data_IF_267747380732
#
_entry.id   IF_267747380732
#
_cell.length_a   1.000
_cell.length_b   1.000
_cell.length_c   1.000
_cell.angle_alpha   90.00
_cell.angle_beta   90.00
_cell.angle_gamma   90.00
#
_symmetry.space_group_name_H-M   'P 1'
#
loop_
_entity.id
_entity.type
_entity.pdbx_description
1 polymer ?
#
# COMPACT_ATOMS: atom_id res chain seq x y z
N UNK A 1 -30.89 16.77 1.85
CA UNK A 1 -30.79 17.79 0.99
C UNK A 1 -30.08 18.93 2.10
N UNK A 2 -28.73 19.79 2.10
CA UNK A 2 -28.53 20.88 1.32
C UNK A 2 -26.88 20.49 0.93
N UNK A 3 -26.24 20.41 -0.50
CA UNK A 3 -24.91 20.09 -0.70
C UNK A 3 -24.16 21.21 -1.08
N UNK A 4 -24.67 22.08 -1.02
CA UNK A 4 -24.29 23.25 -1.49
C UNK A 4 -22.99 24.28 -1.01
N UNK A 5 -23.20 24.58 0.92
CA UNK A 5 -22.38 25.38 1.25
C UNK A 5 -21.53 25.20 2.10
N UNK A 6 -21.26 23.58 2.35
CA UNK A 6 -19.93 23.09 3.22
C UNK A 6 -18.99 22.35 2.52
N UNK A 7 -19.44 22.82 1.45
CA UNK A 7 -17.65 22.45 0.38
C UNK A 7 -16.86 23.44 -0.33
N UNK A 8 -17.41 24.48 0.34
CA UNK A 8 -16.78 25.84 0.06
C UNK A 8 -14.63 25.58 1.02
N UNK A 9 -15.12 25.49 1.86
CA UNK A 9 -13.97 25.41 3.10
C UNK A 9 -13.08 23.78 2.75
N UNK A 10 -13.89 22.90 1.99
CA UNK A 10 -12.62 21.69 1.33
C UNK A 10 -11.91 21.75 0.06
N UNK A 11 -12.36 22.68 -0.54
CA UNK A 11 -12.53 22.89 -1.98
C UNK A 11 -10.70 23.22 -2.23
N UNK A 12 -10.12 22.46 -3.39
CA UNK A 12 -8.42 22.50 -3.34
C UNK A 12 -8.34 24.30 -3.16
N UNK A 13 -8.89 24.74 -3.74
CA UNK A 13 -8.46 26.31 -3.49
C UNK A 13 -8.39 27.23 -2.33
N UNK A 14 -9.51 26.46 -1.75
CA UNK A 14 -9.55 26.94 -0.29
C UNK A 14 -7.92 26.05 0.99
N UNK A 15 -8.32 25.08 0.34
CA UNK A 15 -6.77 24.38 1.11
C UNK A 15 -5.90 24.93 1.13
N UNK A 16 -5.65 25.04 -0.61
CA UNK A 16 -3.90 25.83 -1.14
C UNK A 16 -4.02 27.46 -0.55
N UNK A 17 -4.86 28.17 -0.10
CA UNK A 17 -5.10 29.19 0.30
C UNK A 17 -5.22 29.56 1.98
N UNK A 18 -5.43 28.36 2.60
CA UNK A 18 -5.48 28.09 4.23
C UNK A 18 -3.33 27.79 3.99
N UNK A 19 -3.18 26.37 3.76
CA UNK A 19 -1.47 26.73 2.93
C UNK A 19 -0.90 27.14 2.97
N UNK A 20 -1.24 28.37 2.25
CA UNK A 20 -0.06 29.61 2.25
C UNK A 20 -0.29 30.78 3.25
N UNK A 21 -1.30 30.78 3.78
CA UNK A 21 -1.46 31.66 5.05
C UNK A 21 -0.90 31.07 6.43
N UNK A 22 -0.51 29.83 6.30
CA UNK A 22 0.03 29.16 7.44
C UNK A 22 1.70 29.58 6.98
N UNK A 23 1.84 29.61 6.28
CA UNK A 23 3.70 29.52 5.62
C UNK A 23 3.59 31.11 6.03
N UNK A 24 2.79 32.29 5.25
CA UNK A 24 2.63 33.55 5.48
C UNK A 24 2.97 33.60 7.11
N UNK A 25 2.10 33.41 7.38
CA UNK A 25 2.02 33.35 9.46
C UNK A 25 3.43 33.12 9.93
N UNK A 26 3.65 31.37 9.69
CA UNK A 26 4.91 31.02 10.25
C UNK A 26 6.63 31.93 10.37
N UNK A 27 7.14 32.02 8.64
CA UNK A 27 7.31 33.25 8.20
C UNK A 27 7.75 34.66 9.43
N UNK A 28 6.31 35.11 9.40
CA UNK A 28 6.16 36.63 10.22
C UNK A 28 6.45 36.02 11.71
N UNK A 29 5.97 35.23 12.60
CA UNK A 29 6.77 35.00 13.37
C UNK A 29 8.22 34.34 13.62
N UNK A 30 8.92 34.24 12.86
CA UNK A 30 10.43 33.97 12.74
C UNK A 30 10.95 32.60 12.04
N UNK A 31 10.02 31.78 11.82
CA UNK A 31 10.43 31.04 11.16
C UNK A 31 11.80 31.02 9.79
N UNK A 32 12.59 30.30 9.85
CA UNK A 32 13.38 30.43 9.04
C UNK A 32 12.97 29.45 7.76
N UNK A 33 12.37 28.39 8.20
CA UNK A 33 12.10 28.19 6.83
C UNK A 33 10.09 26.87 7.41
N UNK A 34 9.12 26.67 6.60
CA UNK A 34 8.22 26.15 6.76
C UNK A 34 7.34 25.27 5.82
N UNK A 35 7.19 24.12 5.95
CA UNK A 35 5.94 23.61 5.33
C UNK A 35 4.52 23.42 6.12
N UNK A 36 3.53 23.52 5.20
CA UNK A 36 1.77 23.63 5.54
C UNK A 36 1.54 22.49 5.06
N UNK A 37 0.84 21.22 5.45
CA UNK A 37 0.48 19.78 5.00
C UNK A 37 -1.15 20.31 5.22
N UNK A 38 -1.99 20.03 4.23
CA UNK A 38 -3.56 20.43 4.57
C UNK A 38 -4.13 19.43 3.89
N UNK A 39 -5.19 18.41 4.46
CA UNK A 39 -6.13 17.77 3.80
C UNK A 39 -7.41 17.90 4.40
N UNK A 40 -8.35 17.39 3.38
CA UNK A 40 -10.11 16.95 3.48
C UNK A 40 -10.28 16.08 3.08
N UNK A 41 -11.33 15.23 3.53
CA UNK A 41 -11.58 14.03 3.09
C UNK A 41 -13.34 13.59 3.45
N UNK A 42 -13.69 12.68 2.39
CA UNK A 42 -15.44 12.27 2.36
C UNK A 42 -14.95 10.52 2.67
N UNK A 43 -15.25 9.72 3.62
CA UNK A 43 -15.67 8.32 3.16
C UNK A 43 -16.84 8.20 3.66
N UNK A 44 -17.61 6.83 3.08
CA UNK A 44 -18.87 5.95 3.45
C UNK A 44 -18.55 4.79 3.79
N UNK A 45 -18.68 4.38 4.64
CA UNK A 45 -18.94 3.03 4.48
C UNK A 45 -20.08 1.93 4.99
N UNK A 46 -20.04 0.73 4.28
CA UNK A 46 -21.39 -0.24 4.64
C UNK A 46 -20.93 -1.32 4.58
N UNK A 47 -21.87 -2.22 5.95
CA UNK A 47 -21.08 -3.27 5.88
C UNK A 47 -22.65 -3.71 5.91
N UNK A 48 -22.37 -5.39 5.72
CA UNK A 48 -23.97 -5.89 5.36
C UNK A 48 -23.36 -7.24 5.68
N UNK A 49 -23.85 -8.04 6.98
CA UNK A 49 -23.97 -9.55 7.15
C UNK A 49 -25.23 -10.25 7.21
N UNK A 50 -24.66 -11.38 6.67
CA UNK A 50 -26.02 -12.39 6.37
C UNK A 50 -27.27 -11.71 6.07
N UNK A 51 -27.19 -10.37 5.08
CA UNK A 51 -28.35 -9.79 4.40
C UNK A 51 -28.33 -8.69 5.26
N UNK A 52 -28.26 -8.98 6.86
CA UNK A 52 -28.68 -7.59 7.29
C UNK A 52 -27.39 -6.37 7.87
N UNK A 53 -28.03 -5.06 7.69
CA UNK A 53 -27.16 -4.05 8.02
C UNK A 53 -26.37 -3.98 8.79
N UNK A 54 -25.06 -4.52 9.27
CA UNK A 54 -24.32 -4.43 10.61
C UNK A 54 -23.33 -2.81 10.98
N UNK A 55 -23.01 -2.55 10.00
CA UNK A 55 -22.47 -0.96 10.03
C UNK A 55 -22.72 0.20 8.99
N UNK A 56 -22.80 1.40 9.00
CA UNK A 56 -23.01 2.16 8.36
C UNK A 56 -22.11 3.60 9.11
N UNK A 57 -20.96 3.82 8.46
CA UNK A 57 -20.04 4.88 8.85
C UNK A 57 -20.17 5.91 7.67
N UNK A 58 -19.93 7.38 8.21
CA UNK A 58 -19.25 8.51 7.61
C UNK A 58 -18.64 9.06 8.51
N UNK A 59 -17.34 9.08 7.69
CA UNK A 59 -15.77 10.23 7.98
C UNK A 59 -15.98 11.05 7.44
N UNK A 60 -16.09 12.38 7.92
CA UNK A 60 -15.15 13.63 7.34
C UNK A 60 -13.51 14.36 8.27
N UNK A 61 -12.58 13.77 7.54
CA UNK A 61 -11.41 13.59 7.93
C UNK A 61 -10.72 15.22 7.57
N UNK A 62 -10.37 16.21 8.46
CA UNK A 62 -9.77 17.48 8.48
C UNK A 62 -8.34 17.52 8.98
N UNK A 63 -6.92 17.18 8.06
CA UNK A 63 -5.76 17.32 8.62
C UNK A 63 -5.47 18.79 8.29
N UNK A 64 -4.78 19.83 9.65
CA UNK A 64 -3.54 20.44 9.12
C UNK A 64 -2.41 20.65 9.78
N UNK A 65 -1.00 20.00 9.13
CA UNK A 65 0.35 20.11 9.72
C UNK A 65 1.07 21.03 8.93
N UNK A 66 1.68 21.38 10.15
CA UNK A 66 2.96 22.46 10.20
C UNK A 66 4.05 22.19 10.29
N UNK A 67 5.09 21.61 9.65
CA UNK A 67 6.72 22.21 9.92
C UNK A 67 7.41 23.30 9.96
N UNK A 68 7.77 23.66 10.65
CA UNK A 68 8.95 25.00 10.90
C UNK A 68 9.95 24.15 11.28
N UNK A 69 11.24 25.43 10.68
CA UNK A 69 12.55 25.38 10.73
C UNK A 69 12.92 26.67 11.52
N UNK A 70 13.88 26.61 12.47
CA UNK A 70 14.42 27.59 13.26
C UNK A 70 16.37 27.31 12.92
N UNK A 71 16.67 27.64 11.80
CA UNK A 71 17.80 26.86 11.16
C UNK A 71 18.03 25.57 10.64
N UNK A 72 18.87 25.00 11.69
CA UNK A 72 18.92 23.42 11.59
C UNK A 72 17.69 22.61 12.82
N UNK A 73 17.12 23.90 13.32
CA UNK A 73 16.18 22.92 14.04
C UNK A 73 14.58 22.59 14.07
N UNK A 74 14.25 21.54 14.11
CA UNK A 74 12.59 20.88 12.99
C UNK A 74 11.89 21.40 14.31
N UNK A 75 10.42 21.77 14.47
CA UNK A 75 9.31 21.63 15.10
C UNK A 75 8.21 21.53 14.14
N UNK A 76 7.16 20.44 14.82
CA UNK A 76 5.88 19.93 13.85
C UNK A 76 5.14 19.64 15.39
N UNK A 77 3.93 20.87 14.23
CA UNK A 77 2.25 20.14 15.07
C UNK A 77 1.45 20.45 14.13
N UNK A 78 0.07 19.66 14.67
CA UNK A 78 -1.20 19.30 14.08
C UNK A 78 -2.43 19.63 14.42
N UNK A 79 -3.69 20.09 13.55
CA UNK A 79 -4.65 20.21 14.21
C UNK A 79 -5.54 19.91 13.45
N UNK A 80 -7.01 19.55 13.51
CA UNK A 80 -7.77 18.94 12.70
C UNK A 80 -9.23 20.52 12.32
N UNK A 81 -8.92 21.44 13.14
CA UNK A 81 -9.75 22.59 13.07
C UNK A 81 -9.06 23.70 12.33
N UNK A 82 -9.26 24.12 11.21
CA UNK A 82 -8.97 24.95 10.09
C UNK A 82 -9.53 26.31 10.65
N UNK A 83 -9.87 26.65 11.73
CA UNK A 83 -10.03 28.06 12.43
C UNK A 83 -8.85 28.72 12.02
N UNK A 84 -8.83 30.11 12.09
CA UNK A 84 -7.59 30.84 11.91
C UNK A 84 -6.66 31.42 13.18
N UNK A 85 -7.54 30.95 14.39
CA UNK A 85 -7.49 30.44 15.73
C UNK A 85 -6.55 29.64 16.14
N UNK A 86 -6.92 28.10 15.30
CA UNK A 86 -6.25 26.76 15.61
C UNK A 86 -5.33 27.09 14.95
N UNK A 87 -4.70 27.22 13.71
CA UNK A 87 -3.87 27.30 12.49
C UNK A 87 -2.72 28.44 13.12
N UNK A 88 -2.95 29.65 14.27
CA UNK A 88 -2.07 30.37 14.76
C UNK A 88 -1.22 29.44 15.62
N UNK A 89 -1.92 28.68 16.53
CA UNK A 89 -1.49 27.89 17.80
C UNK A 89 -0.76 26.73 16.95
N UNK A 90 -1.63 26.19 16.10
CA UNK A 90 -0.42 25.52 15.65
C UNK A 90 1.00 25.26 15.17
N UNK A 91 0.72 26.92 14.67
CA UNK A 91 2.09 27.67 14.36
C UNK A 91 3.54 27.42 15.36
N UNK A 92 2.59 28.45 16.35
CA UNK A 92 3.11 28.54 17.65
C UNK A 92 3.82 27.27 18.77
N UNK A 93 2.84 26.28 18.22
CA UNK A 93 3.13 24.64 18.83
C UNK A 93 4.60 24.76 18.44
N UNK A 94 4.28 24.60 16.65
CA UNK A 94 5.40 24.02 15.71
C UNK A 94 6.69 24.72 16.48
N UNK A 95 6.75 26.06 16.28
CA UNK A 95 7.86 26.66 17.06
C UNK A 95 8.34 26.87 18.12
N UNK A 96 7.79 26.83 18.95
CA UNK A 96 8.07 26.21 20.37
C UNK A 96 8.55 24.89 20.54
N UNK A 97 8.38 24.40 19.83
CA UNK A 97 8.96 22.88 19.73
C UNK A 97 10.22 22.65 18.96
N UNK A 98 10.32 23.31 18.14
CA UNK A 98 11.92 24.27 17.09
C UNK A 98 12.38 24.71 17.72
N UNK A 99 12.57 25.49 18.96
CA UNK A 99 13.01 25.71 19.80
C UNK A 99 14.36 25.41 21.01
N UNK A 100 13.30 24.38 21.35
CA UNK A 100 13.99 23.14 21.79
C UNK A 100 14.12 22.04 21.73
N UNK A 101 14.36 21.82 20.22
CA UNK A 101 14.34 20.39 19.17
C UNK A 101 16.38 20.95 19.44
N UNK A 102 17.00 19.77 19.05
CA UNK A 102 18.47 20.03 18.68
C UNK A 102 19.00 19.89 17.43
N UNK A 103 19.59 20.92 17.21
CA UNK A 103 20.40 20.86 15.60
C UNK A 103 20.67 19.52 14.85
N UNK A 104 19.82 19.00 13.51
CA UNK A 104 20.22 18.52 12.90
C UNK A 104 21.11 18.80 11.52
N UNK A 105 22.02 18.79 11.28
CA UNK A 105 22.73 19.13 9.74
C UNK A 105 21.84 19.06 8.70
N UNK A 106 21.22 17.70 8.82
CA UNK A 106 20.21 17.20 7.39
C UNK A 106 18.58 17.50 7.48
N UNK A 107 18.22 18.57 8.75
CA UNK A 107 17.22 19.02 8.61
C UNK A 107 17.23 20.35 7.73
N UNK A 108 15.68 20.08 6.95
CA UNK A 108 15.27 21.33 6.17
C UNK A 108 14.59 20.90 4.94
N UNK A 109 14.32 22.14 4.41
CA UNK A 109 13.50 21.60 2.79
C UNK A 109 14.21 21.41 1.90
N UNK A 110 13.26 20.43 1.16
CA UNK A 110 14.69 20.08 -0.19
C UNK A 110 15.16 21.19 -1.29
N UNK A 111 16.00 20.78 -2.22
CA UNK A 111 16.53 21.70 -3.05
C UNK A 111 15.45 21.96 -3.63
N UNK A 112 15.29 23.66 -3.74
CA UNK A 112 14.52 24.24 -4.91
C UNK A 112 14.57 23.56 -6.13
N UNK A 113 15.28 23.55 -6.54
CA UNK A 113 15.69 22.54 -8.32
C UNK A 113 15.06 21.56 -8.21
N UNK A 114 14.43 20.89 -7.44
CA UNK A 114 13.94 19.64 -7.21
C UNK A 114 12.55 19.33 -7.30
N UNK A 115 11.79 20.70 -6.59
CA UNK A 115 10.65 20.74 -6.77
C UNK A 115 9.70 20.89 -7.82
N UNK A 116 8.49 20.00 -7.59
CA UNK A 116 7.46 20.19 -8.75
C UNK A 116 6.85 21.39 -9.02
N UNK A 117 7.27 21.59 -10.80
CA UNK A 117 6.59 23.16 -10.91
C UNK A 117 5.65 22.46 -11.84
N UNK A 118 5.38 21.94 -12.87
CA UNK A 118 4.23 21.30 -13.65
C UNK A 118 4.10 19.70 -13.73
N UNK A 119 2.95 19.01 -13.02
CA UNK A 119 2.74 17.94 -13.48
C UNK A 119 1.16 17.49 -14.04
N UNK A 120 1.74 16.16 -15.26
CA UNK A 120 0.06 15.96 -15.81
C UNK A 120 -0.96 15.61 -14.86
N UNK A 121 -2.52 15.81 -15.31
CA UNK A 121 -3.15 15.29 -15.00
C UNK A 121 -3.30 13.51 -14.82
N UNK A 122 -3.24 13.16 -13.32
CA UNK A 122 -2.81 11.76 -13.49
C UNK A 122 -4.32 10.91 -13.47
N UNK A 123 -5.65 11.66 -13.40
CA UNK A 123 -6.65 11.18 -13.52
C UNK A 123 -7.28 10.34 -12.21
N UNK A 124 -6.91 11.19 -10.89
CA UNK A 124 -7.00 10.28 -9.70
C UNK A 124 -8.45 10.74 -9.31
N UNK A 125 -9.88 11.52 -9.87
CA UNK A 125 -10.67 11.51 -8.86
C UNK A 125 -12.04 11.24 -10.09
N UNK A 126 -12.51 10.58 -8.94
CA UNK A 126 -13.63 9.54 -10.23
C UNK A 126 -14.84 9.13 -8.60
N UNK A 127 -15.66 10.22 -8.51
CA UNK A 127 -16.46 10.29 -7.57
C UNK A 127 -17.50 9.33 -7.61
N UNK A 128 -17.92 8.37 -6.62
CA UNK A 128 -18.63 7.43 -6.80
C UNK A 128 -20.22 7.61 -5.76
N UNK A 129 -20.92 8.34 -6.40
CA UNK A 129 -22.09 8.81 -5.84
C UNK A 129 -23.58 8.26 -4.97
N UNK A 130 -22.61 6.89 -4.25
CA UNK A 130 -23.96 6.11 -4.20
C UNK A 130 -24.78 6.48 -2.33
N UNK A 131 -26.00 6.56 -2.57
CA UNK A 131 -26.63 7.03 -1.33
C UNK A 131 -26.54 5.03 -0.73
N UNK A 132 -26.85 5.30 0.75
CA UNK A 132 -26.78 4.89 1.80
C UNK A 132 -27.47 3.27 0.89
N UNK A 133 -28.53 3.65 0.50
CA UNK A 133 -29.42 2.13 0.05
C UNK A 133 -29.00 1.52 -0.80
N UNK A 134 -28.03 1.67 -2.03
CA UNK A 134 -27.23 1.82 -2.75
C UNK A 134 -26.34 1.29 -2.31
N UNK A 135 -25.43 1.41 -1.82
CA UNK A 135 -24.30 0.70 -1.39
C UNK A 135 -24.53 -0.50 -0.60
N UNK A 136 -26.13 -0.54 0.48
CA UNK A 136 -26.43 -1.71 1.04
C UNK A 136 -26.56 -2.64 0.03
N UNK A 137 -27.62 -2.51 -0.60
CA UNK A 137 -27.46 -3.06 -2.05
C UNK A 137 -26.04 -3.96 -2.70
N UNK A 138 -25.72 -3.03 -3.27
CA UNK A 138 -24.41 -3.94 -3.72
C UNK A 138 -23.52 -4.71 -2.71
N UNK A 139 -23.51 -3.95 -1.64
CA UNK A 139 -23.04 -5.01 -0.35
C UNK A 139 -23.98 -6.46 -0.15
N UNK A 140 -25.28 -6.33 -0.41
CA UNK A 140 -25.68 -7.71 -0.27
C UNK A 140 -26.06 -8.46 -1.40
N UNK A 141 -26.12 -8.23 -2.60
CA UNK A 141 -25.34 -8.59 -4.19
C UNK A 141 -24.51 -9.28 -4.09
N UNK A 142 -23.15 -8.88 -3.49
CA UNK A 142 -21.98 -9.37 -3.08
C UNK A 142 -22.26 -10.46 -2.36
N UNK A 143 -22.38 -10.44 -0.84
CA UNK A 143 -22.83 -11.52 -0.32
C UNK A 143 -23.69 -12.27 -0.01
N UNK A 144 -24.67 -12.30 -0.94
CA UNK A 144 -25.83 -12.79 -1.64
C UNK A 144 -24.96 -14.17 -3.03
N UNK A 145 -24.18 -13.49 -3.82
CA UNK A 145 -23.18 -14.23 -4.71
C UNK A 145 -22.45 -15.19 -4.16
N UNK A 146 -21.71 -15.00 -2.73
CA UNK A 146 -21.48 -15.91 -2.12
C UNK A 146 -21.65 -16.91 -1.95
N UNK A 147 -22.73 -16.86 -1.19
CA UNK A 147 -23.55 -18.02 -0.50
C UNK A 147 -24.73 -18.86 -1.53
N UNK A 148 -24.45 -18.19 -3.14
CA UNK A 148 -25.33 -18.73 -4.00
C UNK A 148 -24.26 -19.62 -4.67
N UNK A 149 -22.70 -19.46 -4.78
CA UNK A 149 -21.89 -19.67 -5.15
C UNK A 149 -21.36 -21.25 -5.20
N UNK A 150 -21.80 -21.71 -3.86
CA UNK A 150 -21.48 -22.98 -3.31
C UNK A 150 -22.30 -23.19 -1.63
N UNK A 151 -22.72 -24.57 -1.60
CA UNK A 151 -23.69 -24.64 -0.38
C UNK A 151 -23.23 -24.71 1.01
N UNK A 152 -21.63 -25.04 0.67
CA UNK A 152 -20.80 -25.37 1.72
C UNK A 152 -20.44 -23.40 2.36
N UNK A 153 -20.84 -22.86 1.78
CA UNK A 153 -20.40 -21.61 2.30
C UNK A 153 -21.76 -21.07 3.34
N UNK A 154 -21.56 -21.41 4.54
CA UNK A 154 -22.71 -21.80 6.27
C UNK A 154 -22.72 -20.17 6.68
N UNK A 155 -21.61 -19.48 6.62
CA UNK A 155 -21.69 -18.14 7.24
C UNK A 155 -20.95 -16.91 6.59
N UNK A 156 -21.01 -15.80 7.03
CA UNK A 156 -20.19 -14.39 6.58
C UNK A 156 -19.89 -13.63 7.33
N UNK A 157 -18.22 -13.15 7.06
CA UNK A 157 -17.87 -12.06 8.09
C UNK A 157 -18.85 -10.96 7.48
N UNK A 158 -19.23 -10.46 6.42
CA UNK A 158 -19.70 -9.22 5.87
C UNK A 158 -19.48 -9.24 4.43
N UNK A 159 -19.83 -8.35 3.76
CA UNK A 159 -19.60 -7.51 2.59
C UNK A 159 -19.54 -6.07 2.59
N UNK A 160 -18.51 -5.51 2.67
CA UNK A 160 -18.22 -4.12 2.71
C UNK A 160 -18.20 -3.47 1.27
N UNK A 161 -18.86 -2.38 1.16
CA UNK A 161 -18.45 -0.88 0.64
C UNK A 161 -18.37 0.16 0.73
N UNK A 162 -16.91 0.77 0.30
CA UNK A 162 -16.56 1.81 0.86
C UNK A 162 -15.82 3.08 -0.25
N UNK A 163 -16.52 3.79 0.34
CA UNK A 163 -16.34 5.40 -1.08
C UNK A 163 -15.49 6.04 -0.20
N UNK A 164 -14.40 6.57 -0.38
CA UNK A 164 -13.21 7.90 -0.30
C UNK A 164 -13.11 8.83 -1.66
N UNK A 165 -13.02 10.03 -0.76
CA UNK A 165 -12.83 10.72 -1.63
C UNK A 165 -11.86 11.91 -0.86
N UNK A 166 -11.10 12.61 -1.24
CA UNK A 166 -9.99 13.71 -0.60
C UNK A 166 -9.74 14.55 -1.38
N UNK A 167 -9.01 15.74 -0.71
CA UNK A 167 -8.18 17.09 -1.26
C UNK A 167 -6.84 17.13 -0.41
N UNK A 168 -5.76 16.92 -1.33
CA UNK A 168 -4.59 16.93 -0.15
C UNK A 168 -3.84 17.98 -0.86
N UNK A 169 -3.44 18.85 -0.47
CA UNK A 169 -2.43 20.00 -0.33
C UNK A 169 -1.14 20.28 0.59
N UNK A 170 -0.25 20.68 -0.25
CA UNK A 170 1.24 21.38 0.30
C UNK A 170 1.95 22.57 0.07
N UNK A 171 2.69 23.17 0.80
CA UNK A 171 2.77 24.49 0.37
C UNK A 171 4.20 24.29 1.35
N UNK A 172 4.83 24.87 0.68
CA UNK A 172 6.78 25.34 1.80
C UNK A 172 7.21 26.87 1.20
N UNK A 173 7.92 27.27 2.08
CA UNK A 173 8.56 28.97 1.77
C UNK A 173 9.41 29.27 1.26
N UNK A 174 9.80 27.67 0.12
CA UNK A 174 9.97 28.23 -1.06
C UNK A 174 9.53 27.80 -2.08
N UNK A 175 8.08 28.61 -2.13
CA UNK A 175 6.92 29.09 -3.05
C UNK A 175 6.24 27.60 -3.61
N UNK A 176 6.75 26.46 -3.30
CA UNK A 176 5.86 25.83 -4.03
C UNK A 176 4.58 26.00 -3.10
N UNK A 177 2.90 25.53 -3.95
CA UNK A 177 2.43 25.03 -3.25
C UNK A 177 1.18 24.26 -4.39
N UNK A 178 1.14 23.15 -3.87
CA UNK A 178 0.19 22.15 -5.03
C UNK A 178 -0.36 21.50 -4.10
N UNK A 179 -1.46 20.84 -5.16
CA UNK A 179 -2.52 19.88 -4.11
C UNK A 179 -3.09 19.24 -5.31
N UNK A 180 -4.07 18.26 -5.10
CA UNK A 180 -4.65 17.21 -6.23
C UNK A 180 -5.33 16.74 -5.21
N UNK A 181 -6.79 16.46 -5.86
CA UNK A 181 -7.82 15.50 -5.04
C UNK A 181 -7.89 14.05 -5.75
N UNK A 182 -8.02 13.16 -5.00
CA UNK A 182 -7.98 11.58 -5.13
C UNK A 182 -9.68 10.98 -4.95
N UNK A 183 -9.98 9.71 -5.60
CA UNK A 183 -10.59 9.04 -5.00
C UNK A 183 -10.37 7.69 -4.81
N UNK A 184 -10.68 7.04 -3.76
CA UNK A 184 -10.43 5.36 -3.61
C UNK A 184 -11.65 4.62 -3.48
N UNK A 185 -12.35 3.31 -4.00
CA UNK A 185 -13.32 2.97 -3.47
C UNK A 185 -13.07 1.58 -3.71
N UNK A 186 -13.61 0.90 -2.76
CA UNK A 186 -13.44 -0.80 -2.52
C UNK A 186 -14.78 -1.54 -2.28
N UNK A 187 -14.81 -2.79 -3.18
CA UNK A 187 -15.84 -3.95 -2.37
C UNK A 187 -15.32 -5.04 -2.03
N UNK A 188 -15.44 -5.50 -0.67
CA UNK A 188 -15.26 -6.83 -0.27
C UNK A 188 -15.85 -8.11 0.29
N UNK A 189 -15.51 -8.75 0.29
CA UNK A 189 -16.72 -10.32 0.82
C UNK A 189 -15.63 -10.99 1.29
N UNK A 190 -15.93 -11.49 2.45
CA UNK A 190 -15.51 -12.69 3.57
C UNK A 190 -16.71 -13.36 4.33
N UNK A 191 -16.20 -14.87 3.44
CA UNK A 191 -17.13 -15.48 4.09
C UNK A 191 -16.61 -17.05 4.52
N UNK A 192 -17.09 -18.03 5.48
CA UNK A 192 -16.98 -19.22 6.23
C UNK A 192 -17.62 -20.25 5.13
N UNK A 193 -16.51 -21.22 5.20
CA UNK A 193 -17.11 -22.96 4.69
C UNK A 193 -17.07 -23.70 5.93
N UNK A 194 -17.87 -24.77 6.00
CA UNK A 194 -17.39 -26.07 6.93
C UNK A 194 -18.24 -25.37 8.23
N UNK A 195 -18.09 -26.85 9.24
CA UNK A 195 -18.37 -26.46 10.21
C UNK A 195 -17.55 -27.15 11.35
N UNK A 196 -17.81 -26.77 12.58
CA UNK A 196 -16.80 -26.94 13.83
C UNK A 196 -15.36 -26.31 13.43
N UNK A 197 -14.56 -27.49 14.33
CA UNK A 197 -12.92 -27.32 13.86
C UNK A 197 -12.64 -27.24 12.37
N UNK A 198 -13.19 -27.95 11.66
CA UNK A 198 -12.91 -27.82 9.94
C UNK A 198 -12.96 -26.67 9.09
N UNK A 199 -13.79 -25.37 9.55
CA UNK A 199 -14.38 -24.11 9.67
C UNK A 199 -12.97 -23.83 9.01
N UNK A 200 -13.36 -23.12 7.25
CA UNK A 200 -12.35 -22.19 6.41
C UNK A 200 -12.94 -20.82 6.27
N UNK A 201 -12.19 -20.30 6.14
CA UNK A 201 -12.28 -18.51 5.83
C UNK A 201 -11.59 -18.32 4.75
N UNK A 202 -11.63 -17.18 3.71
CA UNK A 202 -11.02 -16.66 2.94
C UNK A 202 -12.02 -15.51 2.30
N UNK A 203 -11.52 -14.69 1.58
CA UNK A 203 -12.03 -13.64 1.30
C UNK A 203 -11.62 -13.27 -0.19
N UNK A 204 -12.07 -12.04 -1.10
CA UNK A 204 -11.90 -11.37 -1.64
C UNK A 204 -12.10 -10.02 -2.25
N UNK A 205 -11.39 -8.75 -2.42
CA UNK A 205 -11.99 -7.98 -2.95
C UNK A 205 -11.25 -6.89 -3.74
N UNK A 206 -12.69 -6.03 -4.39
CA UNK A 206 -11.34 -5.09 -5.53
C UNK A 206 -11.78 -3.87 -4.90
N UNK A 207 -10.20 -2.96 -5.60
CA UNK A 207 -9.79 -1.58 -5.06
C UNK A 207 -9.93 -0.95 -7.05
N UNK A 208 -9.99 0.41 -6.86
CA UNK A 208 -10.07 1.29 -8.02
C UNK A 208 -10.25 2.57 -7.51
N UNK A 209 -9.60 3.71 -8.02
CA UNK A 209 -10.46 4.90 -8.05
C UNK A 209 -11.43 4.91 -9.24
N UNK A 210 -11.44 4.87 -10.00
CA UNK A 210 -12.68 4.78 -10.65
C UNK A 210 -13.68 3.74 -10.59
N UNK A 211 -14.96 3.85 -10.07
CA UNK A 211 -16.22 2.46 -9.92
C UNK A 211 -16.14 1.42 -10.87
N UNK A 212 -15.79 1.80 -12.12
CA UNK A 212 -16.03 1.11 -13.55
C UNK A 212 -14.97 0.13 -13.40
N UNK A 213 -13.89 0.40 -12.62
CA UNK A 213 -12.61 -0.31 -12.66
C UNK A 213 -12.76 -1.25 -11.67
N UNK A 214 -13.77 -1.50 -10.95
CA UNK A 214 -13.41 -2.76 -9.45
C UNK A 214 -14.56 -3.60 -9.93
N UNK A 215 -13.91 -4.77 -9.92
CA UNK A 215 -14.88 -6.02 -10.56
C UNK A 215 -16.40 -6.01 -9.55
N UNK A 216 -17.32 -6.91 -10.88
CA UNK A 216 -18.51 -6.35 -10.50
C UNK A 216 -18.36 -7.44 -9.12
N UNK A 217 -19.42 -7.28 -8.39
CA UNK A 217 -20.19 -6.89 -7.00
C UNK A 217 -20.08 -8.91 -6.75
N UNK A 218 -20.58 -9.36 -7.88
CA UNK A 218 -21.45 -10.60 -7.67
C UNK A 218 -19.78 -11.39 -8.15
N UNK A 219 -19.07 -10.82 -8.49
CA UNK A 219 -17.88 -11.87 -9.08
C UNK A 219 -16.88 -11.35 -7.52
N UNK A 220 -16.92 -10.63 -7.16
CA UNK A 220 -15.82 -10.82 -5.49
C UNK A 220 -16.57 -11.76 -5.14
N UNK A 221 -18.41 -11.95 -4.67
CA UNK A 221 -18.58 -12.79 -3.42
C UNK A 221 -18.22 -13.93 -3.94
N UNK A 222 -18.35 -14.73 -5.78
CA UNK A 222 -17.88 -15.93 -5.96
C UNK A 222 -16.64 -15.91 -6.20
N UNK A 223 -15.43 -15.36 -6.69
CA UNK A 223 -14.27 -15.64 -6.08
C UNK A 223 -14.07 -15.91 -4.61
N UNK A 224 -14.88 -15.24 -3.25
CA UNK A 224 -14.58 -15.12 -1.81
C UNK A 224 -14.79 -16.66 -1.51
N UNK A 225 -15.79 -17.13 -2.46
CA UNK A 225 -16.48 -18.39 -1.72
C UNK A 225 -15.48 -19.25 -2.37
N UNK A 226 -14.84 -19.45 -4.02
CA UNK A 226 -14.83 -20.50 -4.51
C UNK A 226 -13.43 -20.38 -3.32
N UNK A 227 -12.39 -18.99 -3.21
CA UNK A 227 -11.07 -19.29 -2.32
C UNK A 227 -11.27 -20.27 -0.80
N UNK A 228 -12.37 -19.57 -0.51
CA UNK A 228 -12.44 -20.32 1.26
C UNK A 228 -13.19 -22.04 0.70
N UNK A 229 -13.60 -22.04 -0.22
CA UNK A 229 -14.65 -23.43 -0.39
C UNK A 229 -13.25 -24.70 -0.70
N UNK A 230 -11.88 -24.37 -1.76
CA UNK A 230 -11.12 -25.03 -2.00
C UNK A 230 -10.08 -25.09 -0.97
N UNK A 231 -10.45 -24.22 -0.01
CA UNK A 231 -9.04 -24.93 1.67
C UNK A 231 -10.06 -25.97 2.35
N UNK A 232 -10.98 -26.65 2.31
CA UNK A 232 -11.62 -27.54 3.26
C UNK A 232 -10.79 -28.83 2.94
N UNK A 233 -11.03 -29.24 4.15
CA UNK A 233 -9.98 -30.68 4.31
C UNK A 233 -8.53 -30.14 4.03
N UNK A 234 -8.33 -29.27 4.83
CA UNK A 234 -6.65 -29.02 4.55
C UNK A 234 -5.90 -30.00 5.37
N UNK A 235 -4.49 -30.21 4.86
CA UNK A 235 -3.97 -31.47 5.58
C UNK A 235 -2.93 -30.77 5.95
N UNK A 236 -1.79 -30.95 6.94
CA UNK A 236 -0.57 -30.79 7.15
C UNK A 236 0.67 -31.51 6.65
N UNK A 237 1.75 -30.91 6.08
CA UNK A 237 2.78 -31.56 5.72
C UNK A 237 3.68 -31.61 6.72
N UNK A 238 4.99 -32.53 6.73
CA UNK A 238 6.01 -32.86 7.43
C UNK A 238 6.81 -31.83 7.22
N UNK A 239 8.00 -31.84 7.75
CA UNK A 239 9.60 -30.41 7.85
C UNK A 239 9.99 -31.34 6.38
N UNK A 240 9.95 -30.31 5.43
CA UNK A 240 10.80 -30.65 4.23
C UNK A 240 11.33 -29.27 3.62
N UNK A 241 11.98 -29.28 2.45
CA UNK A 241 12.25 -28.16 1.83
C UNK A 241 11.94 -28.73 -0.10
N UNK A 242 11.42 -27.68 -0.25
CA UNK A 242 10.40 -27.52 -1.67
C UNK A 242 10.35 -25.99 -2.48
N UNK A 243 10.27 -26.03 -3.59
CA UNK A 243 9.95 -25.14 -4.48
C UNK A 243 8.10 -24.05 -3.61
N UNK A 244 8.36 -23.06 -3.92
CA UNK A 244 7.32 -22.54 -3.20
C UNK A 244 6.83 -21.79 -4.57
N UNK A 245 5.51 -21.71 -4.53
CA UNK A 245 4.93 -20.62 -5.34
C UNK A 245 3.90 -19.59 -4.71
N UNK A 246 4.46 -18.27 -4.93
CA UNK A 246 3.28 -17.67 -3.89
C UNK A 246 2.41 -16.86 -4.50
N UNK A 247 1.11 -17.23 -4.94
CA UNK A 247 -0.04 -16.97 -5.70
C UNK A 247 0.25 -15.08 -5.82
N UNK A 248 0.14 -14.61 -6.84
CA UNK A 248 -0.41 -12.88 -6.81
C UNK A 248 -0.67 -12.02 -5.74
N UNK A 249 -1.89 -12.71 -4.70
CA UNK A 249 -2.40 -11.67 -3.88
C UNK A 249 -1.15 -11.77 -2.61
N UNK A 250 -0.27 -12.67 -2.35
CA UNK A 250 0.66 -12.79 -1.09
C UNK A 250 1.55 -12.70 -1.91
N UNK A 251 2.16 -12.47 -2.80
CA UNK A 251 3.89 -12.46 -3.68
C UNK A 251 3.78 -10.90 -3.58
N UNK A 252 2.77 -9.79 -3.95
CA UNK A 252 3.09 -8.58 -3.57
C UNK A 252 3.67 -8.14 -2.18
N UNK A 253 3.44 -8.99 -1.50
CA UNK A 253 4.62 -8.84 -0.06
C UNK A 253 5.68 -9.08 -0.02
N UNK A 254 6.44 -10.06 -0.52
CA UNK A 254 7.83 -9.80 -0.84
C UNK A 254 8.47 -8.93 -0.86
N UNK A 255 7.89 -8.31 -2.33
CA UNK A 255 8.28 -6.89 -2.27
C UNK A 255 8.50 -5.50 -1.75
N UNK A 256 7.12 -6.07 -0.59
CA UNK A 256 6.96 -5.18 0.38
C UNK A 256 8.26 -5.13 1.66
N UNK A 257 8.43 -6.18 1.78
CA UNK A 257 10.18 -6.55 2.60
C UNK A 257 10.83 -5.49 1.66
N UNK A 258 10.73 -5.92 0.25
CA UNK A 258 12.45 -5.04 -0.63
C UNK A 258 12.41 -3.51 -0.46
N UNK A 259 10.88 -3.19 -0.69
CA UNK A 259 10.73 -1.81 -0.10
C UNK A 259 11.11 -1.39 1.21
N UNK A 260 10.90 -1.59 2.58
CA UNK A 260 11.47 -1.67 3.20
C UNK A 260 12.96 -1.51 3.27
N UNK A 261 13.77 -2.50 3.19
CA UNK A 261 15.32 -2.77 3.08
C UNK A 261 16.06 -1.61 2.16
N UNK A 262 14.93 -1.13 1.03
CA UNK A 262 16.02 -0.19 0.32
C UNK A 262 15.53 1.32 0.32
N UNK A 263 14.25 1.59 1.69
CA UNK A 263 13.86 2.74 1.85
C UNK A 263 14.99 3.65 3.09
N UNK A 264 14.96 4.89 2.56
CA UNK A 264 16.31 5.64 3.23
C UNK A 264 15.82 5.64 4.61
N UNK A 265 15.14 5.79 5.54
CA UNK A 265 15.05 5.86 6.72
C UNK A 265 15.71 4.58 7.11
N UNK A 266 15.79 2.86 6.61
CA UNK A 266 16.19 1.99 6.89
C UNK A 266 17.45 1.65 7.06
N UNK A 267 17.84 2.65 5.45
CA UNK A 267 19.15 2.73 5.12
C UNK A 267 20.22 3.74 6.04
N UNK A 268 19.67 4.57 6.28
CA UNK A 268 20.86 5.58 7.60
C UNK A 268 20.54 4.87 9.03
N UNK A 269 19.74 4.31 9.20
CA UNK A 269 19.69 3.32 10.72
C UNK A 269 20.10 2.28 10.63
N UNK A 270 20.84 2.27 9.29
CA UNK A 270 21.51 0.67 9.42
C UNK A 270 20.52 -0.62 9.67
N UNK A 271 19.53 -0.01 9.62
CA UNK A 271 18.40 -1.51 10.18
C UNK A 271 18.05 -2.03 8.21
N UNK A 272 18.58 -2.46 7.68
CA UNK A 272 18.39 -2.92 6.50
C UNK A 272 19.36 -4.38 6.15
N UNK A 273 19.15 -5.28 5.61
CA UNK A 273 19.44 -6.73 5.27
C UNK A 273 20.58 -6.34 3.78
N UNK A 274 20.13 -4.77 2.93
CA UNK A 274 20.28 -4.14 2.22
C UNK A 274 21.50 -3.10 1.79
N UNK A 275 21.93 -2.84 3.23
CA UNK A 275 22.84 -1.90 3.02
C UNK A 275 24.11 -2.38 2.25
N UNK A 276 24.37 -0.97 1.42
CA UNK A 276 25.39 -1.32 0.51
C UNK A 276 25.20 -1.85 -0.63
N UNK A 277 24.40 -2.52 -1.00
CA UNK A 277 23.98 -3.26 -2.26
C UNK A 277 23.71 -2.55 -3.44
N UNK A 278 23.82 -1.42 -3.31
CA UNK A 278 23.14 -0.23 -4.43
C UNK A 278 24.69 -0.79 -5.90
N UNK A 279 23.67 -1.34 -7.24
CA UNK A 279 24.93 -1.33 -7.80
C UNK A 279 25.48 -3.41 -8.40
N UNK A 280 24.64 -3.57 -6.97
CA UNK A 280 24.96 -5.16 -6.83
C UNK A 280 23.54 -5.98 -7.25
N UNK A 281 23.60 -7.20 -7.37
CA UNK A 281 22.75 -8.28 -7.69
C UNK A 281 22.13 -8.69 -6.34
N UNK A 282 21.23 -8.29 -6.53
CA UNK A 282 19.82 -8.32 -5.03
C UNK A 282 18.45 -9.71 -5.52
N UNK A 283 18.01 -9.81 -6.66
CA UNK A 283 17.42 -10.59 -6.96
C UNK A 283 17.80 -11.51 -8.07
N UNK A 284 17.56 -12.74 -8.55
CA UNK A 284 17.77 -13.56 -9.81
C UNK A 284 17.11 -12.20 -11.12
N UNK A 285 18.35 -12.65 -12.04
CA UNK A 285 18.35 -11.79 -13.32
C UNK A 285 17.02 -11.33 -14.15
N UNK A 286 15.89 -12.68 -14.35
CA UNK A 286 14.24 -12.52 -14.82
C UNK A 286 13.86 -11.22 -13.63
N UNK A 287 14.39 -10.17 -12.71
CA UNK A 287 13.79 -9.36 -12.26
C UNK A 287 13.65 -8.46 -12.62
N UNK A 288 12.51 -7.51 -12.75
CA UNK A 288 13.07 -6.21 -13.29
C UNK A 288 11.69 -5.39 -12.64
N UNK A 289 12.23 -4.05 -11.54
CA UNK A 289 11.08 -3.85 -10.90
C UNK A 289 11.05 -2.28 -10.95
N UNK A 290 10.14 -1.67 -11.41
CA UNK A 290 9.77 -0.25 -11.84
C UNK A 290 9.22 0.98 -10.89
N UNK A 291 9.15 1.74 -10.53
CA UNK A 291 8.43 2.99 -9.74
C UNK A 291 8.09 3.72 -10.93
N UNK A 292 6.49 3.71 -10.86
CA UNK A 292 5.92 4.72 -12.07
C UNK A 292 4.98 5.62 -11.04
N UNK A 293 5.36 6.87 -11.02
CA UNK A 293 4.34 7.91 -10.27
C UNK A 293 3.16 8.38 -11.02
N UNK A 294 3.54 8.24 -12.16
CA UNK A 294 2.15 8.90 -12.94
C UNK A 294 1.57 8.01 -14.37
N UNK A 295 1.07 6.88 -13.50
CA UNK A 295 0.09 6.09 -14.24
C UNK A 295 -1.21 6.53 -13.89
N UNK A 296 -1.82 6.62 -14.87
CA UNK A 296 -3.16 7.03 -14.86
C UNK A 296 -4.02 6.22 -13.70
N UNK A 297 -4.85 6.96 -13.15
CA UNK A 297 -5.50 5.77 -12.02
C UNK A 297 -5.10 5.31 -11.34
N UNK A 298 -3.65 5.00 -10.76
CA UNK A 298 -2.92 4.17 -10.28
C UNK A 298 -3.24 4.72 -9.07
N UNK A 299 -3.23 3.84 -8.04
CA UNK A 299 -3.24 3.73 -6.69
C UNK A 299 -2.35 4.41 -5.84
N UNK A 300 -0.98 4.30 -6.35
CA UNK A 300 0.11 4.55 -5.78
C UNK A 300 0.97 5.95 -6.61
N UNK A 301 -0.16 6.51 -7.22
CA UNK A 301 0.29 7.54 -8.61
C UNK A 301 0.19 9.05 -7.63
N UNK A 302 0.90 9.81 -7.85
CA UNK A 302 1.15 10.91 -6.70
C UNK A 302 2.21 11.88 -7.97
N UNK A 303 1.66 13.26 -8.10
CA UNK A 303 1.98 13.90 -8.71
C UNK A 303 3.15 14.48 -8.52
N UNK A 304 3.87 14.88 -7.01
CA UNK A 304 4.81 15.27 -6.38
C UNK A 304 4.80 14.76 -5.14
N UNK A 305 5.75 14.21 -4.57
CA UNK A 305 5.97 13.75 -3.24
C UNK A 305 5.71 14.74 -1.90
N UNK A 306 5.66 13.81 -0.80
CA UNK A 306 5.13 14.44 0.67
C UNK A 306 6.45 15.91 0.71
N UNK A 307 7.03 16.35 0.25
CA UNK A 307 8.03 17.22 0.66
C UNK A 307 8.12 18.49 -1.14
N UNK A 308 6.97 18.01 -1.71
CA UNK A 308 7.39 18.78 -2.98
C UNK A 308 7.71 18.69 -4.23
N UNK A 309 8.81 17.59 -3.91
CA UNK A 309 9.35 17.20 -5.30
C UNK A 309 9.67 16.47 -6.01
N UNK A 310 9.41 16.91 -7.26
CA UNK A 310 9.08 15.86 -8.81
C UNK A 310 9.36 14.44 -8.55
N UNK A 311 8.46 13.80 -8.79
CA UNK A 311 8.35 12.38 -9.00
C UNK A 311 9.09 11.94 -10.25
N UNK A 312 9.31 10.90 -10.69
CA UNK A 312 9.89 10.18 -11.80
C UNK A 312 9.61 8.67 -11.90
N UNK A 313 9.65 8.70 -13.20
CA UNK A 313 9.84 6.88 -13.40
C UNK A 313 11.66 6.66 -13.16
N UNK A 314 10.94 5.26 -12.98
CA UNK A 314 12.90 5.07 -12.27
C UNK A 314 13.05 3.98 -12.44
N UNK A 315 13.82 3.18 -12.84
CA UNK A 315 14.42 1.55 -12.46
C UNK A 315 14.96 1.42 -11.32
N UNK A 316 14.54 0.72 -10.68
CA UNK A 316 15.06 0.35 -8.99
C UNK A 316 15.65 -1.09 -8.93
N UNK A 317 14.88 -1.78 -9.92
CA UNK A 317 15.67 -2.92 -10.21
C UNK A 317 15.89 -3.46 -11.62
N UNK A 318 17.09 -3.37 -12.46
CA UNK A 318 17.07 -4.29 -13.93
C UNK A 318 17.76 -5.57 -13.95
N UNK A 319 17.40 -6.40 -14.87
CA UNK A 319 18.04 -7.84 -14.30
C UNK A 319 18.86 -7.96 -13.08
N UNK A 320 17.54 -8.34 -12.12
CA UNK A 320 18.15 -8.25 -10.59
C UNK A 320 18.81 -7.60 -9.85
N UNK A 321 19.65 -6.47 -10.41
CA UNK A 321 20.74 -5.35 -9.77
C UNK A 321 20.13 -4.01 -9.26
N UNK A 322 20.35 -3.92 -8.51
CA UNK A 322 19.32 -2.72 -7.56
C UNK A 322 19.98 -1.51 -7.97
N UNK A 323 18.92 -0.73 -8.76
CA UNK A 323 19.27 0.43 -9.27
C UNK A 323 19.28 1.63 -8.51
N UNK A 324 18.35 1.44 -7.29
CA UNK A 324 17.95 3.08 -6.89
C UNK A 324 17.28 2.45 -5.53
N UNK A 325 17.62 3.79 -4.53
CA UNK A 325 16.77 3.78 -3.26
C UNK A 325 15.41 4.35 -3.24
N UNK A 326 14.96 4.83 -2.29
CA UNK A 326 13.59 5.51 -2.20
C UNK A 326 14.32 6.84 -0.98
N UNK A 327 14.13 7.66 -1.12
CA UNK A 327 14.81 8.97 -0.54
C UNK A 327 13.84 10.21 -0.68
N UNK A 328 13.36 10.47 0.48
CA UNK A 328 13.04 11.60 0.53
C UNK A 328 14.31 13.05 1.39
N UNK A 329 14.31 14.16 1.46
CA UNK A 329 15.18 14.76 1.62
C UNK A 329 16.30 14.64 2.67
N UNK A 330 15.97 14.67 3.27
CA UNK A 330 16.68 14.25 5.18
C UNK A 330 17.31 12.70 4.62
N UNK A 331 16.83 11.54 4.37
CA UNK A 331 17.44 10.50 4.47
C UNK A 331 18.21 10.19 3.31
N UNK A 332 18.32 11.30 2.20
CA UNK A 332 19.07 11.42 1.17
C UNK A 332 20.42 12.20 1.54
N UNK A 333 20.10 13.21 2.82
CA UNK A 333 21.09 13.72 3.51
C UNK A 333 21.96 13.22 3.70
N UNK A 334 21.30 12.19 4.85
CA UNK A 334 22.28 11.45 5.81
C UNK A 334 22.94 10.43 4.99
N UNK A 335 22.42 9.94 4.15
CA UNK A 335 23.33 9.38 3.01
C UNK A 335 24.07 9.49 1.94
N UNK A 336 24.15 10.98 2.26
CA UNK A 336 25.56 11.72 1.27
C UNK A 336 25.16 11.67 -0.29
N UNK A 337 23.66 11.42 -0.68
CA UNK A 337 22.99 11.42 -2.16
C UNK A 337 21.70 12.73 -2.44
N UNK A 338 20.87 12.38 -3.29
CA UNK A 338 19.71 13.38 -3.44
C UNK A 338 19.09 13.05 -3.38
N UNK A 339 17.95 13.86 -2.89
CA UNK A 339 16.06 13.01 -2.85
C UNK A 339 15.77 12.52 -4.30
N UNK A 340 15.17 11.37 -4.06
CA UNK A 340 14.48 10.46 -5.53
C UNK A 340 12.80 10.95 -5.45
N UNK A 341 12.64 11.63 -4.97
CA UNK A 341 10.88 12.45 -5.07
C UNK A 341 10.05 10.81 -4.44
N UNK A 342 10.84 10.61 -3.45
CA UNK A 342 10.36 9.47 -2.86
C UNK A 342 10.24 9.86 -0.96
N UNK A 343 9.52 10.82 -0.52
CA UNK A 343 9.53 11.41 0.58
C UNK A 343 7.78 10.82 0.54
N UNK A 344 7.66 9.76 1.75
CA UNK A 344 6.18 9.54 1.95
C UNK A 344 6.23 7.82 1.35
N UNK A 345 7.48 7.09 0.51
CA UNK A 345 7.59 6.01 -0.09
C UNK A 345 7.61 5.62 -1.79
N UNK A 346 7.15 4.74 -1.81
CA UNK A 346 6.91 4.15 -3.25
C UNK A 346 5.71 4.45 -3.98
N UNK A 347 5.93 4.67 -5.02
CA UNK A 347 4.48 4.96 -5.67
C UNK A 347 3.78 3.88 -6.41
N UNK A 348 3.30 3.41 -7.79
CA UNK A 348 3.36 2.46 -8.32
C UNK A 348 4.29 1.69 -8.75
N UNK A 349 4.50 0.43 -7.75
CA UNK A 349 5.81 -0.60 -8.01
C UNK A 349 5.17 -1.75 -8.92
N UNK A 350 5.99 -1.66 -9.98
CA UNK A 350 5.80 -2.41 -11.12
C UNK A 350 6.89 -3.49 -11.26
N UNK A 351 6.18 -4.77 -10.77
CA UNK A 351 6.99 -6.30 -11.13
C UNK A 351 7.11 -6.33 -12.81
N UNK A 352 7.98 -6.13 -13.47
CA UNK A 352 7.46 -6.98 -14.52
C UNK A 352 7.30 -8.61 -14.69
N UNK A 353 6.22 -8.82 -15.07
CA UNK A 353 5.77 -10.18 -15.45
C UNK A 353 6.69 -10.88 -16.26
N UNK A 354 6.12 -12.55 -16.23
CA UNK A 354 6.70 -13.58 -17.09
C UNK A 354 6.12 -13.63 -18.01
N UNK A 355 6.21 -14.63 -18.42
CA UNK A 355 5.81 -15.52 -20.19
C UNK A 355 4.07 -16.51 -19.40
N UNK A 356 4.55 -16.90 -18.59
CA UNK A 356 3.42 -18.02 -17.53
C UNK A 356 2.53 -17.40 -17.14
N UNK A 357 1.29 -18.17 -17.34
CA UNK A 357 0.24 -18.02 -16.14
C UNK A 357 0.49 -18.80 -14.64
N UNK A 358 -0.37 -18.33 -14.43
CA UNK A 358 -0.34 -19.32 -12.86
C UNK A 358 -0.62 -21.00 -13.03
N UNK A 359 -1.19 -21.69 -14.03
CA UNK A 359 -0.89 -22.78 -14.38
C UNK A 359 0.24 -23.20 -14.76
N UNK A 360 0.63 -22.47 -15.38
CA UNK A 360 2.26 -22.68 -16.19
C UNK A 360 3.36 -22.80 -15.11
N UNK A 361 3.28 -21.60 -14.18
CA UNK A 361 4.20 -21.76 -13.17
C UNK A 361 4.22 -23.17 -11.75
N UNK A 362 2.53 -23.35 -12.15
CA UNK A 362 2.68 -24.99 -11.45
C UNK A 362 2.77 -25.58 -11.89
N UNK A 363 2.85 -26.09 -13.20
CA UNK A 363 3.85 -26.90 -14.09
C UNK A 363 5.50 -27.14 -13.88
N UNK A 364 5.53 -25.59 -14.00
CA UNK A 364 7.36 -25.66 -13.94
C UNK A 364 7.27 -25.64 -12.51
N UNK A 365 6.87 -25.73 -11.69
CA UNK A 365 7.61 -26.24 -10.47
C UNK A 365 7.42 -27.82 -10.02
N UNK A 366 6.22 -28.22 -10.55
CA UNK A 366 6.39 -30.14 -10.76
C UNK A 366 5.93 -30.16 -9.56
N UNK A 367 6.57 -30.41 -8.42
CA UNK A 367 6.42 -30.76 -7.14
C UNK A 367 6.80 -29.40 -6.06
N UNK A 368 6.15 -28.96 -5.07
CA UNK A 368 6.21 -27.94 -3.91
C UNK A 368 4.54 -27.69 -3.52
N UNK A 369 5.02 -26.12 -3.10
CA UNK A 369 4.08 -25.73 -1.91
C UNK A 369 3.47 -24.51 -3.02
N UNK A 370 2.17 -24.00 -2.73
CA UNK A 370 1.32 -22.66 -3.26
C UNK A 370 1.13 -22.35 -2.04
N UNK A 371 1.46 -21.30 -1.68
CA UNK A 371 1.27 -20.24 -0.81
C UNK A 371 -0.27 -18.96 -0.92
N UNK A 372 -1.12 -18.94 -0.24
CA UNK A 372 -2.04 -18.31 -0.62
C UNK A 372 -2.91 -17.30 0.28
N UNK A 373 -2.14 -17.92 1.29
CA UNK A 373 -2.76 -17.13 3.02
C UNK A 373 -0.69 -17.24 3.86
N UNK A 374 -0.50 -15.99 4.18
CA UNK A 374 0.63 -15.41 4.89
C UNK A 374 0.00 -15.20 6.48
N UNK A 375 0.71 -15.28 7.79
CA UNK A 375 0.24 -15.69 9.16
C UNK A 375 1.40 -14.60 9.96
N UNK A 376 1.31 -13.85 10.80
CA UNK A 376 2.33 -13.66 11.45
C UNK A 376 3.25 -12.50 11.17
N UNK A 377 4.30 -11.94 11.50
CA UNK A 377 5.05 -10.83 11.08
C UNK A 377 6.92 -11.11 11.68
N UNK A 378 6.83 -12.49 11.28
CA UNK A 378 8.49 -13.31 11.09
C UNK A 378 9.43 -12.63 10.46
N UNK A 379 9.42 -11.50 9.99
CA UNK A 379 10.66 -10.57 9.25
C UNK A 379 11.09 -10.19 9.92
N UNK A 380 12.73 -9.91 9.81
CA UNK A 380 13.92 -9.38 10.28
C UNK A 380 14.37 -8.29 9.60
N UNK A 381 14.02 -7.22 9.41
CA UNK A 381 14.11 -6.10 8.12
C UNK A 381 16.21 -6.37 8.16
N UNK A 382 16.89 -6.64 9.50
CA UNK A 382 18.54 -6.34 9.62
C UNK A 382 19.01 -7.10 9.11
N UNK A 383 18.67 -8.67 9.05
CA UNK A 383 19.40 -10.25 8.91
C UNK A 383 18.65 -10.35 7.10
N UNK A 384 17.61 -9.98 7.23
CA UNK A 384 16.47 -10.51 6.08
C UNK A 384 15.94 -12.06 6.13
N UNK A 385 15.79 -12.35 8.03
CA UNK A 385 15.52 -13.84 8.32
C UNK A 385 13.99 -13.88 7.84
N UNK A 386 13.25 -14.58 7.50
CA UNK A 386 11.75 -14.86 6.84
C UNK A 386 11.11 -16.16 7.84
N UNK A 387 10.44 -15.71 8.63
CA UNK A 387 9.80 -17.06 9.15
C UNK A 387 8.28 -16.60 9.43
N UNK A 388 6.73 -17.26 8.19
CA UNK A 388 5.94 -16.72 8.65
C UNK A 388 4.95 -18.33 8.80
N UNK A 389 3.91 -17.99 9.14
CA UNK A 389 2.66 -19.32 9.09
C UNK A 389 2.24 -19.12 8.20
N UNK A 390 1.71 -19.72 7.36
CA UNK A 390 1.21 -20.08 5.77
C UNK A 390 -0.02 -20.88 5.63
N UNK A 391 -0.94 -21.10 4.64
CA UNK A 391 -1.92 -21.98 4.42
C UNK A 391 -1.56 -21.44 2.73
N UNK A 392 -2.14 -22.73 2.10
CA UNK A 392 -1.93 -23.15 0.63
C UNK A 392 -2.38 -24.33 0.00
N UNK A 393 -1.32 -25.13 -0.91
CA UNK A 393 -2.02 -26.14 -1.69
C UNK A 393 -0.44 -26.47 -1.63
N UNK A 394 -0.76 -28.18 -1.72
CA UNK A 394 0.12 -28.86 -1.98
C UNK A 394 0.00 -29.62 -3.63
N UNK A 395 1.29 -29.44 -4.48
CA UNK A 395 1.51 -29.71 -5.46
C UNK A 395 2.30 -30.99 -5.91
N UNK A 396 1.96 -31.77 -6.70
CA UNK A 396 2.28 -33.02 -7.24
C UNK A 396 2.84 -33.44 -8.97
N UNK A 397 3.62 -33.72 -9.36
CA UNK A 397 3.36 -33.86 -11.04
C UNK A 397 2.95 -32.41 -11.70
N UNK A 398 2.58 -31.06 -11.43
CA UNK A 398 2.28 -29.87 -11.92
C UNK A 398 0.87 -29.76 -11.58
N UNK A 399 0.25 -30.63 -10.61
CA UNK A 399 -1.29 -30.37 -10.31
C UNK A 399 -1.54 -29.84 -8.89
N UNK A 400 -2.25 -29.63 -8.51
CA UNK A 400 -2.84 -29.32 -7.29
C UNK A 400 -3.25 -30.75 -6.73
N UNK A 401 -3.05 -31.30 -5.42
CA UNK A 401 -3.70 -32.04 -5.01
C UNK A 401 -4.50 -31.75 -3.52
N UNK A 402 -4.20 -31.39 -2.73
CA UNK A 402 -5.05 -31.03 -2.08
C UNK A 402 -4.27 -29.63 -0.80
N UNK A 403 -5.27 -28.76 0.10
CA UNK A 403 -5.19 -27.98 0.64
C UNK A 403 -4.43 -28.34 2.14
N UNK A 404 -3.68 -26.86 2.52
CA UNK A 404 -2.70 -27.26 3.07
C UNK A 404 -2.61 -25.78 4.25
N UNK A 405 -2.40 -26.26 5.61
CA UNK A 405 -2.20 -25.28 6.83
C UNK A 405 -1.67 -25.48 7.59
N UNK A 406 -1.35 -24.81 9.14
CA UNK A 406 -0.83 -24.84 10.33
C UNK A 406 0.15 -25.29 9.81
N UNK A 407 0.77 -24.90 8.67
CA UNK A 407 2.43 -24.91 8.28
C UNK A 407 3.26 -23.34 8.56
N UNK A 408 4.57 -23.47 9.01
CA UNK A 408 5.47 -22.45 8.38
C UNK A 408 6.05 -22.46 7.40
N UNK A 409 6.52 -21.02 6.57
CA UNK A 409 7.46 -21.48 5.62
C UNK A 409 9.07 -20.42 6.17
N UNK A 410 9.64 -20.80 6.05
CA UNK A 410 11.09 -20.11 6.42
C UNK A 410 11.72 -19.51 5.35
N UNK A 411 13.27 -18.72 5.17
CA UNK A 411 14.17 -18.47 4.37
C UNK A 411 14.57 -17.31 5.05
N UNK A 412 16.01 -16.98 3.91
CA UNK A 412 16.38 -15.57 4.20
C UNK A 412 15.83 -14.79 3.08
N UNK A 413 15.43 -13.57 2.73
CA UNK A 413 15.17 -12.88 1.84
C UNK A 413 15.60 -12.74 0.62
N UNK A 414 17.33 -12.30 1.00
CA UNK A 414 17.97 -12.66 0.29
C UNK A 414 18.80 -13.91 -0.64
N UNK A 415 18.17 -15.13 -0.04
CA UNK A 415 18.55 -16.08 -0.55
C UNK A 415 16.92 -16.68 -1.32
N UNK A 416 15.93 -16.29 -1.07
CA UNK A 416 14.48 -15.81 -1.56
C UNK A 416 14.76 -14.96 -2.57
N UNK A 417 15.17 -14.13 -2.96
CA UNK A 417 15.31 -13.09 -3.90
C UNK A 417 15.86 -13.49 -4.84
N UNK A 418 17.19 -14.53 -5.06
CA UNK A 418 17.99 -14.82 -5.75
C UNK A 418 17.55 -16.03 -6.11
N UNK A 419 16.53 -16.52 -5.29
CA UNK A 419 15.68 -18.42 -5.77
C UNK A 419 14.69 -17.48 -6.85
N UNK A 420 14.23 -16.36 -7.11
CA UNK A 420 12.79 -16.31 -8.05
C UNK A 420 13.44 -16.67 -8.94
N UNK A 421 12.76 -17.83 -9.54
CA UNK A 421 12.76 -18.92 -11.08
C UNK A 421 11.91 -18.59 -11.82
N UNK A 422 10.60 -18.03 -11.50
CA UNK A 422 9.23 -18.03 -12.53
C UNK A 422 8.49 -16.79 -11.57
N UNK A 423 8.11 -15.52 -12.39
CA UNK A 423 7.23 -14.24 -12.78
C UNK A 423 6.09 -14.66 -13.41
N UNK A 424 4.74 -15.33 -12.60
CA UNK A 424 3.74 -15.37 -13.46
C UNK A 424 3.34 -14.11 -14.26
N UNK A 425 2.33 -14.06 -15.25
CA UNK A 425 1.91 -13.07 -16.20
C UNK A 425 0.27 -12.88 -15.81
N UNK A 426 -0.12 -13.26 -14.27
CA UNK A 426 -1.27 -12.98 -13.44
C UNK A 426 -1.46 -11.69 -12.71
N UNK A 427 -0.93 -11.22 -13.25
CA UNK A 427 -0.72 -9.52 -12.58
C UNK A 427 -2.20 -9.23 -11.92
N UNK A 428 -2.16 -9.21 -10.53
CA UNK A 428 -3.04 -8.24 -9.81
C UNK A 428 -3.10 -6.98 -9.59
N UNK A 429 -3.87 -6.09 -9.49
CA UNK A 429 -4.16 -4.67 -9.36
C UNK A 429 -5.39 -4.52 -8.11
N UNK A 430 -4.36 -4.84 -6.86
CA UNK A 430 -5.09 -4.58 -5.73
C UNK A 430 -4.64 -3.46 -4.62
N UNK A 431 -3.54 -2.60 -5.27
CA UNK A 431 -2.60 -1.88 -4.42
C UNK A 431 -2.08 -0.83 -5.38
N UNK A 432 -1.07 -0.42 -4.62
CA UNK A 432 0.07 0.40 -5.39
C UNK A 432 0.98 -0.84 -5.84
N UNK A 433 1.29 -2.14 -5.68
CA UNK A 433 2.26 -2.96 -5.82
C UNK A 433 1.60 -3.95 -7.09
N UNK A 434 2.34 -3.94 -7.92
CA UNK A 434 1.95 -5.14 -9.24
C UNK A 434 2.62 -5.97 -9.68
N UNK A 435 1.97 -7.02 -8.91
CA UNK A 435 2.97 -8.47 -9.63
C UNK A 435 2.20 -9.36 -9.63
N UNK A 436 2.96 -10.53 -10.84
CA UNK A 436 2.05 -11.95 -10.95
C UNK A 436 2.47 -12.64 -9.78
N UNK A 437 1.91 -14.19 -9.73
CA UNK A 437 2.49 -15.11 -9.04
C UNK A 437 4.18 -15.04 -8.78
N UNK A 438 5.02 -15.88 -7.71
CA UNK A 438 6.77 -15.55 -7.70
C UNK A 438 6.49 -17.22 -6.86
N UNK A 439 7.21 -17.42 -8.08
CA UNK A 439 7.65 -19.15 -8.06
C UNK A 439 9.55 -19.40 -7.09
N UNK A 440 9.16 -19.32 -6.27
CA UNK A 440 10.91 -19.43 -5.42
C UNK A 440 11.43 -20.89 -5.05
N UNK A 441 12.83 -21.22 -5.89
CA UNK A 441 13.29 -22.38 -5.87
C UNK A 441 13.46 -23.48 -4.93
N UNK A 442 13.50 -22.85 -3.78
CA UNK A 442 13.64 -23.56 -2.82
C UNK A 442 13.33 -22.96 -1.17
N UNK A 443 12.87 -23.35 -0.31
CA UNK A 443 12.21 -22.73 1.06
C UNK A 443 12.44 -23.86 1.82
N UNK A 444 12.31 -23.58 3.41
CA UNK A 444 12.05 -24.61 4.26
C UNK A 444 10.60 -24.69 4.74
N UNK A 445 9.99 -25.40 4.66
CA UNK A 445 8.69 -25.70 5.29
C UNK A 445 9.03 -26.58 7.00
N UNK A 446 8.11 -26.02 7.54
CA UNK A 446 8.25 -27.01 8.82
C UNK A 446 6.65 -26.60 9.36
N UNK A 447 6.07 -28.10 9.51
CA UNK A 447 4.92 -28.89 9.38
C UNK A 447 5.15 -29.78 10.76
N UNK A 448 4.26 -30.00 11.37
CA UNK A 448 3.61 -31.20 12.67
C UNK A 448 4.26 -32.56 11.78
N UNK A 449 5.22 -33.81 12.81
CA UNK A 449 5.22 -34.62 12.22
C UNK A 449 4.08 -35.71 12.99
#
# INVERSE_FOLDING_TARGET
MPTSVKNRETAPDALRELAADIIAYARKQGASASVAEVSAGLGQSVNVRQGEIETIEYNRDKGLGVTVYLGRRRGHASTSDFSRQAMQYTVQAALNIARFTAEDDCAGLPEEALLAHDWPDLDLYHPWPLDVAQAVELARDCERAAFAADRRIVNSEGASVNVNSGSFVLANSLGFNGGYTSSRHSVSCSVIAGKGKAMQRDYWYGTARHPADILKVEEIGRIAAERTVRRLKARKLPTLQCPVLFEAPVAASLFGHFVGAVSGGSLYRKSSFLLDHLGQQVFSDIVHIDDVPDLARGLGSSPFDNEGVRTQRRAIVAAGVLRGYFLGTYSARKLGMHSTGNAGGTHNLLIRPGTEDFAGLVRQMGCGLIVTELLGHGVNAVTGDYSRGAAGFWVEHGEIQYPVEEITIAGNLKEMYRGIVGLGNDVLVQGSRRCGSVLIERMAIAGQS
#
